data_IF_756993022082
#
_entry.id   IF_756993022082
#
_cell.length_a   1.000
_cell.length_b   1.000
_cell.length_c   1.000
_cell.angle_alpha   90.00
_cell.angle_beta   90.00
_cell.angle_gamma   90.00
#
_symmetry.space_group_name_H-M   'P 1'
#
loop_
_entity.id
_entity.type
_entity.pdbx_description
1 polymer ?
#
# COMPACT_ATOMS: atom_id res chain seq x y z
N UNK A 1 7.18 -13.21 7.76
CA UNK A 1 6.37 -12.16 6.34
C UNK A 1 6.72 -10.22 6.82
N UNK A 2 6.38 -9.77 6.13
CA UNK A 2 6.45 -8.38 6.67
C UNK A 2 5.34 -7.55 5.35
N UNK A 3 4.10 -7.01 5.87
CA UNK A 3 2.92 -6.36 5.48
C UNK A 3 3.61 -5.25 4.95
N UNK A 4 4.15 -4.62 3.89
CA UNK A 4 4.22 -3.17 3.52
C UNK A 4 3.30 -3.01 2.55
N UNK A 5 2.13 -2.26 3.45
CA UNK A 5 1.04 -1.97 2.81
C UNK A 5 -0.57 -1.71 3.38
N UNK A 6 -1.83 -2.10 3.11
CA UNK A 6 -2.57 -1.57 3.50
C UNK A 6 -3.73 -2.73 2.71
N UNK A 7 -4.27 -4.02 3.65
CA UNK A 7 -5.27 -4.59 3.24
C UNK A 7 -6.21 -4.86 4.13
N UNK A 8 -7.52 -5.28 2.86
CA UNK A 8 -8.88 -5.54 3.52
C UNK A 8 -8.86 -7.25 3.40
N UNK A 9 -8.78 -8.03 4.42
CA UNK A 9 -8.56 -9.31 4.67
C UNK A 9 -9.67 -10.01 5.35
N UNK A 10 -10.88 -9.22 5.72
CA UNK A 10 -11.69 -9.86 6.71
C UNK A 10 -13.04 -8.73 7.14
N UNK A 11 -14.09 -9.32 6.72
CA UNK A 11 -15.21 -8.02 7.46
C UNK A 11 -16.11 -7.76 5.95
N UNK A 12 -16.70 -6.56 6.92
CA UNK A 12 -17.85 -6.00 5.43
C UNK A 12 -17.13 -4.29 6.03
N UNK A 13 -17.65 -3.49 4.83
CA UNK A 13 -17.97 -2.10 5.20
C UNK A 13 -16.63 -1.15 5.25
N UNK A 14 -15.03 -1.66 5.12
CA UNK A 14 -14.15 -1.27 4.89
C UNK A 14 -13.67 -0.66 3.89
N UNK A 15 -12.91 0.82 4.09
CA UNK A 15 -12.50 1.63 3.27
C UNK A 15 -11.33 1.59 2.98
N UNK A 16 -10.26 1.79 2.01
CA UNK A 16 -9.23 2.33 1.75
C UNK A 16 -9.28 3.73 0.64
N UNK A 17 -9.11 4.91 1.41
CA UNK A 17 -9.41 5.49 0.41
C UNK A 17 -8.33 7.03 0.52
N UNK A 18 -7.69 7.52 -0.60
CA UNK A 18 -6.94 8.47 -0.98
C UNK A 18 -5.51 8.49 -0.19
N UNK A 19 -4.92 7.14 -0.58
CA UNK A 19 -3.49 6.79 0.21
C UNK A 19 -2.69 7.42 -0.77
N UNK A 20 -1.50 7.08 0.02
CA UNK A 20 -0.14 7.05 -1.22
C UNK A 20 0.61 5.67 -0.54
N UNK A 21 0.94 4.75 -0.74
CA UNK A 21 1.83 3.67 -0.46
C UNK A 21 2.88 3.46 -1.18
N UNK A 22 3.92 3.87 -1.05
CA UNK A 22 5.31 3.28 -1.28
C UNK A 22 6.04 2.38 -0.46
N UNK A 23 6.84 1.30 -1.22
CA UNK A 23 7.68 0.49 -1.13
C UNK A 23 8.60 0.41 -2.48
N UNK A 24 10.29 0.10 -2.35
CA UNK A 24 11.12 0.14 -3.03
C UNK A 24 11.94 -1.09 -2.89
N UNK A 25 11.29 -2.33 -2.02
CA UNK A 25 11.40 -3.78 -2.08
C UNK A 25 12.72 -3.56 -1.35
N UNK A 26 12.73 -2.68 -0.37
CA UNK A 26 14.55 -2.71 -0.25
C UNK A 26 14.38 -2.39 1.67
N UNK A 27 15.39 -2.67 1.97
CA UNK A 27 16.18 -2.49 3.59
C UNK A 27 16.75 -0.89 3.56
N UNK A 28 16.47 -0.50 4.54
CA UNK A 28 17.30 1.21 4.53
C UNK A 28 19.25 0.53 4.42
N UNK A 29 19.58 -0.29 4.39
CA UNK A 29 21.08 -0.76 4.17
C UNK A 29 21.12 -0.97 2.36
N UNK A 30 19.72 -0.80 1.85
CA UNK A 30 19.58 -1.57 0.25
C UNK A 30 19.69 -2.57 0.03
N UNK A 31 19.47 -3.93 1.01
CA UNK A 31 19.29 -5.33 0.89
C UNK A 31 18.09 -5.51 0.26
N UNK A 32 17.51 -6.59 -0.38
CA UNK A 32 16.02 -7.22 -0.54
C UNK A 32 15.43 -7.28 0.84
N UNK A 33 14.29 -6.67 0.54
CA UNK A 33 13.11 -6.95 1.71
C UNK A 33 12.74 -8.47 1.04
N UNK A 34 12.98 -9.60 1.71
CA UNK A 34 12.89 -11.11 0.95
C UNK A 34 11.47 -11.42 1.29
N UNK A 35 10.83 -11.01 2.67
CA UNK A 35 9.00 -11.37 2.56
C UNK A 35 8.27 -10.26 2.34
N UNK A 36 7.29 -9.68 1.48
CA UNK A 36 6.78 -8.66 1.37
C UNK A 36 5.42 -9.16 0.34
N UNK A 37 4.25 -8.51 0.22
CA UNK A 37 2.83 -9.14 -0.74
C UNK A 37 2.80 -8.02 -1.99
N UNK A 38 2.27 -6.93 -1.13
CA UNK A 38 1.62 -5.95 -1.98
C UNK A 38 1.31 -4.84 -1.65
N UNK A 39 1.37 -3.82 -2.44
CA UNK A 39 0.83 -2.28 -1.27
C UNK A 39 -0.49 -2.57 -1.16
N UNK A 40 -1.63 -2.56 -1.63
CA UNK A 40 -3.20 -2.53 -1.14
C UNK A 40 -3.58 -3.74 -1.91
N UNK A 41 -4.58 -4.15 -0.85
CA UNK A 41 -5.22 -5.86 -0.93
C UNK A 41 -6.77 -5.70 -0.41
N UNK A 42 -7.28 -5.99 -1.24
CA UNK A 42 -8.33 -6.37 -1.22
C UNK A 42 -9.19 -7.56 -1.45
N UNK A 43 -8.93 -8.94 -0.71
CA UNK A 43 -9.05 -9.85 -1.20
C UNK A 43 -9.25 -10.90 0.45
N UNK A 44 -10.34 -11.96 0.19
CA UNK A 44 -10.77 -13.01 1.01
C UNK A 44 -9.84 -14.25 0.91
N UNK A 45 -8.24 -13.56 1.61
CA UNK A 45 -7.25 -14.66 1.39
C UNK A 45 -7.70 -16.09 1.64
N UNK A 46 -8.54 -16.47 2.60
CA UNK A 46 -8.80 -17.70 3.28
C UNK A 46 -9.94 -18.63 2.50
N UNK A 47 -10.65 -17.26 1.78
CA UNK A 47 -11.88 -17.93 1.05
C UNK A 47 -12.91 -18.31 1.94
N UNK A 48 -13.13 -17.45 2.98
CA UNK A 48 -13.86 -18.15 4.17
C UNK A 48 -15.18 -16.96 3.85
N UNK A 49 -15.00 -15.79 3.82
CA UNK A 49 -15.75 -14.77 4.03
C UNK A 49 -16.56 -14.15 3.39
N UNK A 50 -16.43 -14.79 1.76
CA UNK A 50 -17.44 -15.12 0.95
C UNK A 50 -18.48 -15.69 0.84
N UNK A 51 -18.42 -17.30 1.37
CA UNK A 51 -19.24 -18.22 1.69
C UNK A 51 -20.19 -17.72 2.78
N UNK A 52 -19.63 -17.03 4.03
CA UNK A 52 -20.24 -17.00 5.58
C UNK A 52 -21.12 -15.26 5.10
N UNK A 53 -20.98 -15.11 3.99
CA UNK A 53 -21.77 -14.01 3.59
C UNK A 53 -21.61 -12.38 4.42
N UNK A 54 -20.36 -12.57 5.15
CA UNK A 54 -19.68 -11.40 5.62
C UNK A 54 -18.82 -10.32 5.01
N UNK A 55 -18.48 -10.74 3.71
CA UNK A 55 -18.17 -10.16 2.51
C UNK A 55 -18.52 -9.21 2.01
N UNK A 56 -18.88 -8.19 1.86
CA UNK A 56 -19.72 -7.09 1.74
C UNK A 56 -19.15 -5.79 1.68
N UNK A 57 -19.07 -4.83 0.88
CA UNK A 57 -18.97 -3.14 0.55
C UNK A 57 -17.17 -3.10 0.82
N UNK A 58 -16.95 -3.57 0.61
CA UNK A 58 -15.39 -3.55 0.81
C UNK A 58 -14.85 -2.51 -0.73
N UNK A 59 -14.05 -1.40 0.18
CA UNK A 59 -13.86 -0.56 -1.01
C UNK A 59 -12.69 -0.23 -1.08
N UNK A 60 -11.80 0.09 -1.98
CA UNK A 60 -10.38 0.90 -2.08
C UNK A 60 -10.73 1.59 -3.40
N UNK A 61 -10.48 3.24 -2.89
CA UNK A 61 -10.42 4.01 -4.27
C UNK A 61 -9.63 5.69 -4.00
N UNK A 62 -9.46 5.83 -5.06
CA UNK A 62 -8.50 7.34 -4.83
C UNK A 62 -7.27 6.88 -4.48
N UNK A 63 -6.66 5.75 -4.11
CA UNK A 63 -5.18 5.47 -3.93
C UNK A 63 -4.11 5.46 -4.84
N UNK A 64 -2.91 5.68 -4.66
CA UNK A 64 -1.66 5.54 -5.44
C UNK A 64 -0.79 4.80 -4.71
N UNK A 65 -0.37 3.98 -5.49
CA UNK A 65 0.40 3.25 -5.16
C UNK A 65 2.11 2.87 -5.96
N UNK A 66 3.20 2.83 -5.22
CA UNK A 66 4.63 2.30 -5.81
C UNK A 66 5.14 0.92 -4.77
N UNK A 67 5.05 0.20 -5.22
CA UNK A 67 4.85 -1.32 -4.17
C UNK A 67 6.15 -2.48 -5.12
N UNK A 68 7.45 -2.14 -4.97
CA UNK A 68 8.57 -2.78 -5.27
C UNK A 68 8.86 -4.01 -4.73
N UNK A 69 9.36 -5.38 -5.71
CA UNK A 69 9.21 -6.50 -5.29
C UNK A 69 10.40 -6.95 -6.12
N UNK A 70 12.06 -7.21 -4.72
CA UNK A 70 13.07 -7.53 -5.50
C UNK A 70 13.23 -9.07 -5.08
N UNK A 71 13.46 -9.69 -7.09
CA UNK A 71 13.42 -11.14 -7.04
C UNK A 71 14.59 -12.21 -6.52
N UNK A 72 14.34 -13.07 -6.89
CA UNK A 72 15.63 -13.81 -6.30
C UNK A 72 16.84 -13.43 -6.93
N UNK A 73 16.75 -12.89 -8.12
CA UNK A 73 17.86 -12.54 -9.68
C UNK A 73 18.14 -10.58 -8.86
N UNK A 74 17.28 -10.39 -7.56
CA UNK A 74 17.41 -9.00 -7.54
C UNK A 74 17.19 -7.87 -8.94
N UNK A 75 15.79 -8.24 -9.30
CA UNK A 75 15.68 -7.52 -10.13
C UNK A 75 14.41 -7.01 -9.84
N UNK A 76 13.87 -5.67 -10.00
CA UNK A 76 12.76 -5.25 -9.48
C UNK A 76 11.44 -5.65 -10.50
N UNK A 77 10.18 -6.10 -9.76
CA UNK A 77 8.87 -6.42 -10.03
C UNK A 77 7.89 -5.25 -9.53
N UNK A 78 6.36 -5.03 -10.11
CA UNK A 78 5.32 -4.55 -9.34
C UNK A 78 4.71 -5.02 -8.91
N UNK A 79 4.49 -5.02 -7.89
CA UNK A 79 3.14 -5.61 -6.92
C UNK A 79 2.48 -4.64 -6.18
N UNK A 80 1.69 -3.80 -6.96
CA UNK A 80 1.14 -2.33 -6.14
C UNK A 80 -0.53 -2.95 -5.61
N UNK A 81 -1.40 -3.61 -6.79
CA UNK A 81 -2.56 -3.91 -6.03
C UNK A 81 -2.88 -5.35 -6.15
N UNK A 82 -3.92 -5.77 -5.12
CA UNK A 82 -4.30 -7.44 -5.33
C UNK A 82 -5.73 -7.13 -4.78
N UNK A 83 -6.63 -7.02 -5.68
CA UNK A 83 -8.15 -6.60 -6.09
C UNK A 83 -9.41 -7.36 -6.58
N UNK A 84 -8.91 -8.93 -5.99
CA UNK A 84 -9.78 -9.62 -6.49
C UNK A 84 -11.16 -10.11 -5.91
N UNK A 85 -11.20 -9.62 -4.75
CA UNK A 85 -12.40 -9.31 -4.09
C UNK A 85 -13.35 -8.47 -4.24
N UNK A 86 -12.83 -7.67 -5.12
CA UNK A 86 -13.77 -5.92 -4.89
C UNK A 86 -15.04 -6.41 -5.82
N UNK A 87 -16.44 -5.60 -5.37
CA UNK A 87 -17.69 -6.02 -6.07
C UNK A 87 -17.25 -4.87 -7.08
N UNK A 88 -17.69 -5.20 -8.32
CA UNK A 88 -17.92 -4.28 -9.55
C UNK A 88 -18.16 -2.33 -9.37
N UNK A 89 -17.54 -1.63 -9.42
CA UNK A 89 -18.09 -0.53 -9.27
C UNK A 89 -17.28 0.27 -7.39
N UNK A 90 -16.79 -0.72 -6.53
CA UNK A 90 -16.20 -0.32 -5.55
C UNK A 90 -14.91 -0.20 -5.63
N UNK A 91 -14.11 -0.89 -6.70
CA UNK A 91 -12.06 -0.19 -6.63
C UNK A 91 -12.35 0.34 -7.49
N UNK A 92 -12.08 1.59 -7.49
CA UNK A 92 -11.95 2.55 -8.63
C UNK A 92 -11.32 3.52 -8.42
N UNK A 93 -10.81 4.48 -10.02
CA UNK A 93 -9.25 5.33 -9.69
C UNK A 93 -8.56 5.03 -8.66
N UNK A 94 -7.86 3.47 -8.18
CA UNK A 94 -6.58 3.33 -8.14
C UNK A 94 -5.59 3.75 -9.49
N UNK A 95 -4.26 4.13 -9.13
CA UNK A 95 -3.26 4.16 -9.79
C UNK A 95 -2.09 4.01 -9.35
N UNK A 96 -1.20 3.40 -10.04
CA UNK A 96 0.03 2.73 -10.05
C UNK A 96 1.12 3.65 -10.13
N UNK A 97 2.03 4.32 -9.66
CA UNK A 97 3.31 5.50 -9.94
C UNK A 97 3.83 4.91 -11.10
N UNK A 98 4.17 5.64 -11.53
CA UNK A 98 4.92 5.42 -12.60
C UNK A 98 6.40 5.07 -12.80
N UNK A 99 7.04 4.29 -14.04
CA UNK A 99 8.15 4.36 -13.42
C UNK A 99 8.66 2.86 -12.37
N UNK A 100 10.19 3.04 -12.27
CA UNK A 100 10.71 2.26 -11.36
C UNK A 100 10.70 2.82 -10.00
N UNK A 101 10.03 1.75 -8.80
CA UNK A 101 9.62 2.59 -7.63
C UNK A 101 12.04 1.60 -7.09
N UNK A 102 12.01 3.13 -6.24
CA UNK A 102 13.36 3.25 -5.74
C UNK A 102 13.50 3.55 -4.29
N UNK A 103 14.73 3.27 -3.84
CA UNK A 103 14.87 4.21 -2.13
C UNK A 103 14.34 5.65 -2.15
N UNK A 104 15.08 6.60 -3.67
CA UNK A 104 14.69 7.26 -4.01
C UNK A 104 13.49 7.84 -3.94
N UNK A 105 12.63 7.07 -4.71
CA UNK A 105 10.62 7.61 -4.70
C UNK A 105 10.65 7.34 -2.83
N UNK A 106 10.44 6.65 -1.93
CA UNK A 106 10.72 6.58 -0.61
C UNK A 106 10.87 7.84 -0.30
N UNK A 107 12.04 8.26 -0.18
CA UNK A 107 12.71 9.69 0.30
C UNK A 107 11.81 10.50 -0.17
N UNK A 108 11.31 10.57 -1.68
CA UNK A 108 10.51 11.63 -2.10
C UNK A 108 9.45 11.46 -1.99
N UNK A 109 8.95 11.05 -1.58
CA UNK A 109 7.53 10.35 -0.40
C UNK A 109 7.60 10.93 0.82
N UNK A 110 8.72 10.85 1.54
CA UNK A 110 8.66 11.01 2.88
C UNK A 110 8.88 12.35 3.01
N UNK A 111 9.74 13.22 2.38
CA UNK A 111 9.37 14.56 1.71
C UNK A 111 8.12 15.54 1.65
N UNK A 112 7.59 15.12 0.69
CA UNK A 112 6.39 15.17 0.61
C UNK A 112 4.88 15.29 1.64
N UNK A 113 5.46 14.14 2.76
CA UNK A 113 4.36 14.20 3.62
C UNK A 113 5.04 14.94 4.78
N UNK A 114 6.35 15.13 4.83
CA UNK A 114 7.11 16.38 5.77
C UNK A 114 6.60 17.41 5.53
N UNK A 115 6.74 18.24 4.10
CA UNK A 115 6.08 19.40 3.92
C UNK A 115 4.58 19.80 3.50
N UNK A 116 3.90 18.39 3.85
CA UNK A 116 2.99 18.69 3.80
C UNK A 116 2.11 18.85 5.45
N UNK A 117 3.28 18.21 6.27
CA UNK A 117 2.63 18.32 7.59
C UNK A 117 2.79 20.04 8.03
N UNK A 118 4.00 20.38 7.53
CA UNK A 118 4.75 21.63 7.74
C UNK A 118 3.63 22.90 7.09
N UNK A 119 3.49 22.66 6.18
CA UNK A 119 2.82 23.84 5.53
C UNK A 119 1.17 23.74 6.29
N UNK A 120 0.30 22.87 7.07
CA UNK A 120 -0.54 22.99 7.81
C UNK A 120 -0.35 22.75 9.48
N UNK A 121 1.23 23.37 9.79
CA UNK A 121 1.96 23.60 10.80
C UNK A 121 1.26 22.97 12.00
N UNK A 122 1.37 21.30 11.57
CA UNK A 122 1.55 19.67 12.06
C UNK A 122 3.23 19.69 12.67
N UNK A 123 3.09 19.60 13.97
CA UNK A 123 4.38 19.09 14.66
C UNK A 123 4.60 17.58 14.63
N UNK A 124 5.69 16.85 14.10
CA UNK A 124 5.69 15.55 14.43
C UNK A 124 6.79 15.35 15.38
N UNK A 125 6.12 14.62 16.36
CA UNK A 125 7.23 14.16 17.66
C UNK A 125 6.76 14.93 18.75
N UNK A 126 7.55 14.37 20.14
CA UNK A 126 6.59 14.81 21.30
C UNK A 126 7.20 15.81 21.14
N UNK A 127 6.24 17.08 21.67
CA UNK A 127 6.83 18.47 21.81
C UNK A 127 7.54 18.72 23.05
N UNK A 128 9.36 18.94 23.47
CA UNK A 128 10.05 18.87 24.12
C UNK A 128 9.79 20.26 24.57
N UNK A 129 9.03 20.42 26.35
CA UNK A 129 9.12 21.87 26.69
C UNK A 129 10.42 22.58 26.72
#
# INVERSE_FOLDING_TARGET
>A
MANVGMLIAAGHHNLLAGNRVVSSGRLPDGRPLRHHFVGIYVWDCCYRHIPEGVWTHNTARDNVVGNAWITTRNTSARTDYRLDHCHPGTCTNNKSLPGTVTTATEKAERTRWVDKLRSRRIQTGMRSS
#
